data_IF_446044420467
#
_entry.id   IF_446044420467
#
_cell.length_a   1.000
_cell.length_b   1.000
_cell.length_c   1.000
_cell.angle_alpha   90.00
_cell.angle_beta   90.00
_cell.angle_gamma   90.00
#
_symmetry.space_group_name_H-M   'P 1'
#
loop_
_entity.id
_entity.type
_entity.pdbx_description
1 polymer ?
#
# COMPACT_ATOMS: atom_id res chain seq x y z
N UNK A 1 8.42 22.84 3.21
CA UNK A 1 8.60 21.05 2.88
C UNK A 1 9.88 21.10 2.80
N UNK A 2 10.34 20.15 3.50
CA UNK A 2 11.65 19.47 3.34
C UNK A 2 11.73 17.64 3.16
N UNK A 3 12.73 17.45 2.79
CA UNK A 3 13.60 16.03 3.13
C UNK A 3 13.24 15.67 4.04
N UNK A 4 13.51 16.43 5.43
CA UNK A 4 13.84 15.97 6.91
C UNK A 4 12.03 15.98 7.28
N UNK A 5 10.94 16.84 6.75
CA UNK A 5 9.50 16.72 6.91
C UNK A 5 8.94 15.83 5.92
N UNK A 6 9.92 15.29 4.74
CA UNK A 6 8.92 14.67 4.33
C UNK A 6 9.20 12.87 5.20
N UNK A 7 10.36 12.70 5.05
CA UNK A 7 11.26 11.34 5.91
C UNK A 7 10.16 11.27 7.09
N UNK A 8 9.61 12.39 7.56
CA UNK A 8 9.10 12.03 8.69
C UNK A 8 7.41 11.98 9.19
N UNK A 9 7.18 12.14 8.25
CA UNK A 9 5.59 11.94 7.72
C UNK A 9 5.60 10.44 7.49
N UNK A 10 6.15 10.33 6.06
CA UNK A 10 6.36 8.88 5.72
C UNK A 10 6.76 7.79 6.58
N UNK A 11 7.61 8.17 7.74
CA UNK A 11 7.88 7.13 8.59
C UNK A 11 7.03 6.69 9.61
N UNK A 12 6.64 8.19 9.94
CA UNK A 12 5.13 7.56 10.87
C UNK A 12 3.86 6.93 10.63
N UNK A 13 3.78 7.16 9.34
CA UNK A 13 2.87 6.57 8.52
C UNK A 13 3.14 4.93 8.57
N UNK A 14 3.94 4.74 7.87
CA UNK A 14 4.71 3.43 7.88
C UNK A 14 5.14 2.63 8.97
N UNK A 15 5.50 3.23 10.11
CA UNK A 15 5.70 2.84 11.40
C UNK A 15 4.60 2.40 12.12
N UNK A 16 3.45 2.85 11.90
CA UNK A 16 2.09 2.80 12.80
C UNK A 16 1.44 1.38 11.69
N UNK A 17 2.14 1.16 10.79
CA UNK A 17 1.77 -0.17 9.97
C UNK A 17 0.06 0.14 9.07
N UNK A 18 0.44 1.33 8.71
CA UNK A 18 -0.79 2.20 7.63
C UNK A 18 -1.97 2.82 8.67
N UNK A 19 -1.81 2.77 10.00
CA UNK A 19 -3.14 3.05 10.90
C UNK A 19 -3.08 4.50 11.00
N UNK A 20 -1.83 5.02 11.10
CA UNK A 20 -2.34 6.65 11.43
C UNK A 20 -2.06 7.29 10.27
N UNK A 21 -3.51 8.16 9.55
CA UNK A 21 -3.89 8.57 8.58
C UNK A 21 -3.60 10.19 8.70
N UNK A 22 -3.10 10.69 10.34
CA UNK A 22 -2.84 12.09 10.98
C UNK A 22 -1.90 12.72 9.47
N UNK A 23 -0.98 12.08 9.11
CA UNK A 23 0.00 12.71 7.86
C UNK A 23 -0.25 12.86 6.77
N UNK A 24 -1.90 12.54 6.41
CA UNK A 24 -2.71 12.89 5.03
C UNK A 24 -3.45 13.80 4.75
N UNK A 25 -3.06 14.38 3.64
CA UNK A 25 -4.02 15.92 3.36
C UNK A 25 -5.52 15.00 3.17
N UNK A 26 -6.50 15.95 3.35
CA UNK A 26 -7.99 14.99 3.22
C UNK A 26 -8.39 15.37 1.98
N UNK A 27 -7.59 15.58 0.60
CA UNK A 27 -8.17 15.27 -0.77
C UNK A 27 -6.88 14.45 -1.13
N UNK A 28 -6.35 13.98 -0.11
CA UNK A 28 -5.19 12.72 -0.43
C UNK A 28 -6.00 11.79 -1.41
N UNK A 29 -4.85 11.20 -2.27
CA UNK A 29 -5.96 10.17 -3.63
C UNK A 29 -4.48 9.16 -3.66
N UNK A 30 -4.91 7.70 -3.31
CA UNK A 30 -4.08 6.87 -3.65
C UNK A 30 -4.29 5.70 -4.82
N UNK A 31 -3.61 5.37 -5.69
CA UNK A 31 -3.83 4.72 -7.22
C UNK A 31 -3.20 3.47 -6.72
N UNK A 32 -4.54 2.26 -7.65
CA UNK A 32 -3.42 0.55 -7.56
C UNK A 32 -3.37 0.79 -9.15
N UNK A 33 -2.21 0.96 -9.30
CA UNK A 33 -1.60 1.49 -11.04
C UNK A 33 -1.80 -0.10 -11.66
N UNK A 34 -1.98 -1.50 -11.22
CA UNK A 34 -2.28 -2.36 -11.86
C UNK A 34 -3.51 -2.34 -12.95
N UNK A 35 -5.00 -2.03 -11.83
CA UNK A 35 -6.25 -1.20 -12.66
C UNK A 35 -6.27 -0.09 -12.48
N UNK A 36 -5.72 1.18 -11.95
CA UNK A 36 -6.09 2.66 -12.27
C UNK A 36 -7.15 2.51 -11.15
N UNK A 37 -7.14 1.84 -10.24
CA UNK A 37 -8.26 1.93 -9.44
C UNK A 37 -7.95 3.43 -7.87
N UNK A 38 -8.90 3.97 -7.95
CA UNK A 38 -8.59 5.38 -6.69
C UNK A 38 -9.12 5.39 -5.88
N UNK A 39 -8.35 5.68 -4.55
CA UNK A 39 -9.16 5.68 -3.10
C UNK A 39 -9.26 7.11 -2.85
N UNK A 40 -9.88 7.75 -2.52
CA UNK A 40 -9.96 8.87 -1.86
C UNK A 40 -10.28 9.57 -0.54
N UNK A 41 -9.42 10.64 -0.04
CA UNK A 41 -9.67 10.91 1.47
C UNK A 41 -9.01 9.40 2.17
N UNK A 42 -8.43 9.85 3.85
CA UNK A 42 -8.05 9.40 4.62
C UNK A 42 -8.81 8.15 4.90
N UNK A 43 -10.24 8.58 5.20
CA UNK A 43 -11.21 7.31 5.34
C UNK A 43 -11.26 6.15 3.95
N UNK A 44 -11.34 6.70 2.94
CA UNK A 44 -11.17 5.90 1.61
C UNK A 44 -9.53 5.12 1.64
N UNK A 45 -8.36 5.61 1.80
CA UNK A 45 -7.63 4.75 2.15
C UNK A 45 -7.17 4.25 2.93
N UNK A 46 -7.85 4.43 4.52
CA UNK A 46 -7.85 3.48 5.56
C UNK A 46 -8.88 2.28 5.12
N UNK A 47 -9.79 2.55 4.47
CA UNK A 47 -10.73 1.26 4.25
C UNK A 47 -9.86 0.29 2.85
N UNK A 48 -9.23 1.07 2.12
CA UNK A 48 -8.22 0.02 0.95
C UNK A 48 -7.44 -0.68 1.82
N UNK A 49 -6.46 0.19 2.42
CA UNK A 49 -5.41 -0.58 3.52
C UNK A 49 -5.75 -1.56 4.44
N UNK A 50 -7.32 -1.44 4.92
CA UNK A 50 -7.46 -2.87 5.92
C UNK A 50 -8.20 -3.67 5.17
N UNK A 51 -8.70 -3.39 3.96
CA UNK A 51 -9.48 -4.51 3.05
C UNK A 51 -8.20 -5.46 2.77
N UNK A 52 -6.99 -5.18 2.43
CA UNK A 52 -6.12 -5.92 1.99
C UNK A 52 -5.27 -6.50 3.12
N UNK A 53 -5.12 -6.06 4.30
CA UNK A 53 -4.20 -6.31 5.25
C UNK A 53 -4.64 -6.89 6.26
N UNK A 54 -6.10 -6.83 6.50
CA UNK A 54 -7.18 -7.34 7.65
C UNK A 54 -7.73 -8.54 7.60
N UNK A 55 -8.89 -8.49 5.71
CA UNK A 55 -10.14 -8.79 5.53
C UNK A 55 -9.67 -9.65 4.28
N UNK A 56 -8.95 -9.39 3.13
CA UNK A 56 -8.37 -10.10 1.89
C UNK A 56 -7.79 -11.39 2.53
N UNK A 57 -6.41 -10.65 3.49
CA UNK A 57 -5.26 -10.93 3.54
C UNK A 57 -4.71 -11.00 5.63
N UNK A 58 -4.23 -11.62 5.74
CA UNK A 58 -3.72 -11.43 7.20
C UNK A 58 -1.90 -11.33 7.08
N UNK A 59 -1.59 -9.96 7.03
CA UNK A 59 -0.85 -9.71 6.50
C UNK A 59 0.08 -8.21 6.73
N UNK A 60 1.31 -8.24 6.03
CA UNK A 60 2.33 -7.38 6.91
C UNK A 60 3.04 -6.88 5.75
N UNK A 61 3.60 -6.07 5.59
CA UNK A 61 4.82 -5.39 4.38
C UNK A 61 6.56 -5.47 5.31
N UNK A 62 7.33 -5.96 4.35
CA UNK A 62 8.54 -6.22 4.64
C UNK A 62 9.14 -5.40 3.54
N UNK A 63 9.41 -4.56 4.24
CA UNK A 63 10.45 -3.38 3.36
C UNK A 63 12.05 -3.83 3.19
N UNK A 64 12.43 -3.62 2.14
CA UNK A 64 13.53 -3.48 1.00
C UNK A 64 14.15 -2.02 1.13
N UNK A 65 13.65 -1.11 0.48
CA UNK A 65 14.43 0.15 0.56
C UNK A 65 13.48 1.13 0.74
N UNK A 66 13.72 2.28 1.44
CA UNK A 66 12.93 3.21 1.80
C UNK A 66 13.92 4.74 1.11
N UNK A 67 13.65 5.48 0.16
CA UNK A 67 14.18 6.39 -0.32
C UNK A 67 13.31 7.41 0.08
N UNK A 68 13.83 8.75 0.18
CA UNK A 68 13.15 10.25 0.41
C UNK A 68 13.94 11.49 -0.25
N UNK A 69 13.12 11.93 -0.74
CA UNK A 69 13.83 13.37 -1.12
C UNK A 69 12.66 14.57 -0.75
N UNK A 70 13.17 15.97 -1.14
CA UNK A 70 11.74 16.91 -0.63
C UNK A 70 10.54 16.73 -1.65
N UNK A 71 9.21 16.47 -0.82
CA UNK A 71 8.01 15.90 -1.19
C UNK A 71 7.73 15.00 -2.40
N UNK A 72 8.72 13.86 -2.38
CA UNK A 72 8.22 12.13 -2.60
C UNK A 72 9.41 11.54 -2.14
N UNK A 73 8.89 10.46 -1.67
CA UNK A 73 9.08 9.39 -1.00
C UNK A 73 8.80 7.63 -1.99
N UNK A 74 9.77 7.22 -1.93
CA UNK A 74 9.82 5.61 -2.89
C UNK A 74 9.67 4.90 -1.71
N UNK A 75 9.22 3.83 -1.38
CA UNK A 75 9.33 2.60 -0.70
C UNK A 75 8.88 1.17 -1.04
N UNK A 76 9.82 0.09 -1.17
CA UNK A 76 10.06 -1.30 -2.02
C UNK A 76 10.09 -2.30 -0.89
N UNK A 77 9.16 -3.09 -0.69
CA UNK A 77 9.29 -4.66 -0.25
C UNK A 77 8.16 -5.40 -0.16
N UNK A 78 7.76 -6.36 0.21
CA UNK A 78 6.72 -7.52 -0.34
C UNK A 78 5.73 -6.81 0.98
N UNK A 79 4.82 -7.61 0.04
CA UNK A 79 3.42 -8.07 0.34
C UNK A 79 3.20 -9.08 1.33
N UNK A 80 3.49 -9.36 2.73
CA UNK A 80 3.28 -10.97 2.87
C UNK A 80 2.47 -11.29 4.02
N UNK A 81 1.68 -11.99 3.31
CA UNK A 81 0.74 -12.95 4.29
C UNK A 81 -0.04 -14.19 3.93
N UNK A 82 -1.21 -14.32 4.47
CA UNK A 82 -2.25 -15.36 4.48
C UNK A 82 -3.22 -15.27 3.63
N UNK A 83 -4.06 -15.77 2.44
CA UNK A 83 -5.39 -15.32 1.89
C UNK A 83 -7.00 -15.87 2.78
N UNK A 84 -7.35 -14.92 3.85
CA UNK A 84 -8.13 -15.32 4.06
C UNK A 84 -9.67 -14.99 4.59
N UNK A 85 -10.06 -14.13 2.85
CA UNK A 85 -10.89 -13.51 2.77
C UNK A 85 -10.89 -13.47 1.13
N UNK A 86 -12.34 -13.53 0.63
CA UNK A 86 -12.55 -13.04 -0.80
C UNK A 86 -11.74 -12.26 -1.38
N UNK A 87 -11.18 -12.55 -2.25
CA UNK A 87 -10.26 -11.18 -3.31
C UNK A 87 -10.12 -11.44 -4.58
N UNK A 88 -10.40 -10.58 -5.28
CA UNK A 88 -10.76 -10.65 -7.05
C UNK A 88 -11.84 -11.90 -7.12
N UNK A 89 -13.22 -12.00 -6.21
CA UNK A 89 -14.04 -13.56 -6.84
C UNK A 89 -13.20 -14.96 -6.17
N UNK A 90 -11.72 -14.49 -5.88
CA UNK A 90 -11.01 -15.62 -5.56
C UNK A 90 -11.35 -16.24 -3.76
N UNK A 91 -12.62 -17.45 -3.50
CA UNK A 91 -12.46 -17.59 -2.16
C UNK A 91 -11.10 -17.60 -1.43
N UNK A 92 -11.35 -17.77 -0.20
CA UNK A 92 -9.54 -18.02 0.56
C UNK A 92 -9.36 -19.25 0.73
N UNK A 93 -8.25 -19.30 0.05
CA UNK A 93 -7.60 -20.15 -0.17
C UNK A 93 -6.47 -20.96 0.89
N UNK A 94 -6.53 -20.09 2.11
CA UNK A 94 -5.45 -19.74 2.83
C UNK A 94 -4.37 -20.40 2.75
N UNK A 95 -3.66 -19.86 1.62
CA UNK A 95 -2.53 -20.31 0.68
C UNK A 95 -1.66 -18.67 1.49
N UNK A 96 -0.59 -19.04 2.02
CA UNK A 96 0.96 -17.74 2.07
C UNK A 96 1.58 -17.59 0.95
N UNK A 97 1.21 -16.07 0.77
CA UNK A 97 2.06 -15.39 -0.25
C UNK A 97 3.28 -13.90 0.23
N UNK A 98 3.84 -13.77 -0.81
CA UNK A 98 5.07 -12.95 -0.75
C UNK A 98 5.01 -12.20 -1.81
N UNK A 99 4.78 -10.83 -2.32
CA UNK A 99 4.37 -10.63 -3.35
C UNK A 99 5.23 -9.13 -3.34
N UNK A 100 5.91 -8.89 -4.23
CA UNK A 100 6.93 -7.42 -4.30
C UNK A 100 6.10 -6.55 -5.07
N UNK A 101 6.31 -5.00 -3.94
CA UNK A 101 5.16 -3.77 -4.45
C UNK A 101 6.25 -2.69 -4.26
N UNK A 102 5.75 -1.42 -4.47
CA UNK A 102 6.42 -0.50 -4.68
C UNK A 102 5.55 0.31 -4.53
N UNK A 103 6.17 1.51 -3.81
CA UNK A 103 4.63 3.05 -3.86
C UNK A 103 5.63 4.12 -3.51
N UNK A 104 5.21 5.13 -4.54
CA UNK A 104 5.67 6.34 -4.40
C UNK A 104 4.53 7.26 -4.04
N UNK A 105 5.21 7.88 -2.85
CA UNK A 105 4.38 9.05 -2.36
C UNK A 105 4.58 10.01 -2.85
N UNK A 106 3.85 11.23 -3.43
CA UNK A 106 4.11 12.77 -3.04
C UNK A 106 3.50 13.10 -1.97
N UNK A 107 4.02 14.58 -1.46
CA UNK A 107 3.73 15.17 0.08
C UNK A 107 3.72 16.53 -0.92
N UNK A 108 2.45 17.68 -0.24
CA UNK A 108 2.78 19.20 -0.36
C UNK A 108 2.59 19.22 1.42
N UNK A 109 3.36 20.12 1.74
CA UNK A 109 3.21 20.86 3.34
C UNK A 109 3.55 19.74 4.19
N UNK A 110 4.46 18.98 3.85
CA UNK A 110 4.67 17.49 4.99
C UNK A 110 3.29 16.74 4.86
N UNK A 111 2.28 16.84 4.12
CA UNK A 111 0.91 15.61 4.06
C UNK A 111 1.12 15.22 2.73
N UNK A 112 0.83 14.11 2.55
CA UNK A 112 0.86 13.07 1.72
C UNK A 112 -0.03 13.67 1.13
N UNK A 113 -0.03 13.44 -0.38
CA UNK A 113 -1.37 13.92 -0.93
C UNK A 113 -1.57 12.99 -2.13
N UNK A 114 -0.51 11.93 -2.65
CA UNK A 114 -0.70 10.72 -3.94
C UNK A 114 0.10 9.44 -3.44
N UNK A 115 -0.57 8.67 -3.34
CA UNK A 115 0.44 7.63 -3.22
C UNK A 115 -0.25 6.60 -4.61
N UNK A 116 1.16 5.79 -5.28
CA UNK A 116 0.81 5.45 -6.67
C UNK A 116 1.59 4.06 -5.99
N UNK A 117 0.22 2.96 -5.73
CA UNK A 117 1.04 1.61 -5.56
C UNK A 117 1.23 0.81 -6.89
N UNK A 118 2.29 0.19 -6.51
CA UNK A 118 2.92 -0.52 -8.07
C UNK A 118 2.96 -2.32 -7.00
N UNK A 119 1.42 -2.83 -7.38
CA UNK A 119 1.55 -4.29 -6.48
C UNK A 119 1.76 -5.25 -7.95
N UNK A 120 2.89 -6.11 -7.70
CA UNK A 120 2.96 -7.83 -9.00
C UNK A 120 1.84 -8.34 -8.61
N UNK A 121 0.11 -8.00 -9.25
CA UNK A 121 -1.15 -8.85 -9.54
C UNK A 121 -0.39 -9.84 -9.93
N UNK A 122 -0.46 -10.12 -10.92
CA UNK A 122 0.11 -11.62 -11.73
C UNK A 122 1.14 -12.69 -10.94
N UNK A 123 1.98 -11.96 -9.81
CA UNK A 123 2.84 -12.63 -8.92
C UNK A 123 1.73 -13.18 -8.12
N UNK A 124 0.61 -12.44 -7.30
CA UNK A 124 -0.14 -13.02 -6.29
C UNK A 124 -0.97 -13.70 -7.31
N UNK A 125 -1.93 -14.09 -7.96
CA UNK A 125 -2.70 -14.58 -8.43
C UNK A 125 -1.85 -16.07 -8.74
N UNK A 126 -0.61 -16.38 -8.97
CA UNK A 126 0.10 -16.93 -9.50
C UNK A 126 0.49 -17.97 -8.00
N UNK A 127 0.68 -17.39 -7.08
CA UNK A 127 0.64 -17.89 -6.03
C UNK A 127 -0.21 -18.48 -4.88
N UNK A 128 -1.70 -17.82 -5.56
CA UNK A 128 -3.07 -18.67 -4.94
C UNK A 128 -3.27 -19.43 -5.60
N UNK A 129 -2.42 -19.75 -7.40
CA UNK A 129 -3.13 -21.20 -7.77
C UNK A 129 -4.05 -20.26 -8.39
N UNK A 130 -3.81 -19.29 -9.12
CA UNK A 130 -4.99 -19.10 -10.31
C UNK A 130 -4.60 -18.18 -11.12
N UNK A 131 -4.71 -18.99 -12.51
CA UNK A 131 -3.91 -18.00 -13.62
C UNK A 131 -5.11 -17.31 -14.05
N UNK A 132 -3.54 -16.20 -14.58
CA UNK A 132 -4.21 -14.76 -15.06
C UNK A 132 -4.51 -14.70 -16.24
N UNK A 133 -5.63 -14.72 -16.68
CA UNK A 133 -5.86 -14.98 -18.47
C UNK A 133 -5.49 -13.48 -19.17
#
# INVERSE_FOLDING_TARGET
MSLEGTREAVTKYLDSEHSDTSMMADDVVFTIMATGEEHRSPEGVSKMLNYFYHVAFDAHKEYRNQLFDDGIAFVEGDFVGEHIGEFAGIPPTNKHVRVPLGVVYELENDEIKRGRVYFEMPALFKQLGVEAS
#
